data_IF_593756232231
#
_entry.id   IF_593756232231
#
_cell.length_a   1.000
_cell.length_b   1.000
_cell.length_c   1.000
_cell.angle_alpha   90.00
_cell.angle_beta   90.00
_cell.angle_gamma   90.00
#
_symmetry.space_group_name_H-M   'P 1'
#
loop_
_entity.id
_entity.type
_entity.pdbx_description
1 polymer ?
#
# COMPACT_ATOMS: atom_id res chain seq x y z
N UNK A 1 8.52 -49.83 -15.63
CA UNK A 1 9.82 -49.40 -14.28
C UNK A 1 9.18 -48.04 -13.92
N UNK A 2 8.31 -47.78 -12.63
CA UNK A 2 7.88 -46.77 -12.22
C UNK A 2 8.71 -46.30 -10.95
N UNK A 3 9.31 -45.07 -11.04
CA UNK A 3 10.17 -44.88 -9.41
C UNK A 3 8.77 -44.37 -8.85
N UNK A 4 8.42 -44.25 -7.78
CA UNK A 4 7.21 -44.10 -6.46
C UNK A 4 8.24 -42.26 -6.02
N UNK A 5 7.33 -41.67 -6.04
CA UNK A 5 7.53 -40.40 -4.53
C UNK A 5 7.72 -40.99 -3.03
N UNK A 6 9.12 -40.31 -2.90
CA UNK A 6 8.94 -40.54 -1.61
C UNK A 6 8.06 -39.60 -0.82
N UNK A 7 8.16 -39.90 0.29
CA UNK A 7 7.03 -38.91 1.68
C UNK A 7 7.35 -37.56 1.82
N UNK A 8 6.89 -36.66 2.43
CA UNK A 8 6.38 -35.81 3.70
C UNK A 8 7.32 -35.96 4.67
N UNK A 9 8.37 -34.64 5.26
CA UNK A 9 8.12 -34.24 6.46
C UNK A 9 8.84 -33.04 6.60
N UNK A 10 8.49 -32.16 6.61
CA UNK A 10 8.87 -30.85 8.14
C UNK A 10 7.63 -29.99 8.10
N UNK A 11 6.37 -30.03 8.85
CA UNK A 11 5.43 -29.11 9.56
C UNK A 11 6.58 -28.43 10.81
N UNK A 12 6.71 -26.84 10.27
CA UNK A 12 6.78 -25.76 11.54
C UNK A 12 6.92 -24.89 11.14
N UNK A 13 5.99 -24.11 11.06
CA UNK A 13 5.72 -22.57 11.18
C UNK A 13 4.03 -22.10 10.72
N UNK A 14 3.16 -22.20 11.82
CA UNK A 14 2.34 -21.03 12.30
C UNK A 14 1.63 -20.18 11.27
N UNK A 15 1.05 -20.90 10.17
CA UNK A 15 0.11 -19.89 9.14
C UNK A 15 -1.50 -20.47 9.83
N UNK A 16 -2.34 -19.56 10.55
CA UNK A 16 -3.56 -20.33 10.78
C UNK A 16 -4.31 -18.95 9.37
N UNK A 17 -5.00 -19.80 8.61
CA UNK A 17 -6.02 -19.61 7.80
C UNK A 17 -7.26 -19.35 8.00
N UNK A 18 -7.77 -18.14 8.44
CA UNK A 18 -9.03 -18.10 9.37
C UNK A 18 -10.23 -18.35 7.75
N UNK A 19 -10.82 -18.82 7.76
CA UNK A 19 -11.96 -18.97 6.79
C UNK A 19 -13.02 -18.52 7.59
N UNK A 20 -14.07 -17.68 8.10
CA UNK A 20 -15.41 -17.66 9.24
C UNK A 20 -16.40 -18.21 8.17
N UNK A 21 -16.82 -19.18 8.23
CA UNK A 21 -18.03 -20.08 8.14
C UNK A 21 -18.54 -21.25 8.62
N UNK A 22 -19.88 -20.86 9.04
CA UNK A 22 -20.28 -22.25 10.12
C UNK A 22 -20.35 -23.49 9.43
N UNK A 23 -19.99 -24.60 11.01
CA UNK A 23 -20.53 -26.12 10.88
C UNK A 23 -20.32 -26.66 9.95
N UNK A 24 -20.15 -27.97 9.90
CA UNK A 24 -19.84 -29.26 9.01
C UNK A 24 -18.43 -29.80 9.01
N UNK A 25 -17.99 -30.49 9.97
CA UNK A 25 -16.85 -31.23 9.56
C UNK A 25 -16.77 -32.24 8.64
N UNK A 26 -15.66 -32.03 7.74
CA UNK A 26 -15.02 -32.82 6.40
C UNK A 26 -13.51 -32.38 6.26
N UNK A 27 -12.48 -32.92 6.40
CA UNK A 27 -11.01 -33.18 5.90
C UNK A 27 -10.65 -31.90 5.58
N UNK A 28 -9.24 -31.43 5.19
CA UNK A 28 -8.93 -30.20 4.47
C UNK A 28 -9.03 -30.73 2.78
N UNK A 29 -9.85 -30.68 1.80
CA UNK A 29 -9.62 -30.33 0.59
C UNK A 29 -9.52 -29.20 0.09
N UNK A 30 -8.38 -28.89 -0.54
CA UNK A 30 -8.00 -27.66 -0.72
C UNK A 30 -8.42 -27.63 -1.86
N UNK A 31 -9.72 -27.38 -1.82
CA UNK A 31 -10.90 -26.96 -3.12
C UNK A 31 -10.56 -24.92 -3.34
N UNK A 32 -10.47 -25.17 -4.65
CA UNK A 32 -11.18 -23.58 -5.60
C UNK A 32 -11.19 -22.37 -4.59
N UNK A 33 -10.33 -21.97 -4.27
CA UNK A 33 -10.06 -20.48 -4.18
C UNK A 33 -9.84 -19.68 -5.99
N UNK A 34 -11.04 -19.13 -6.32
CA UNK A 34 -10.83 -18.24 -7.64
C UNK A 34 -11.29 -16.69 -7.60
N UNK A 35 -10.66 -16.31 -7.87
CA UNK A 35 -11.68 -14.70 -7.72
C UNK A 35 -11.03 -14.07 -6.64
N UNK A 36 -10.14 -14.89 -5.81
CA UNK A 36 -9.48 -13.73 -4.58
C UNK A 36 -8.46 -13.39 -4.93
N UNK A 37 -8.42 -12.34 -3.89
CA UNK A 37 -6.80 -11.39 -3.80
C UNK A 37 -6.31 -11.83 -2.54
N UNK A 38 -5.07 -12.07 -2.85
CA UNK A 38 -4.06 -12.52 -2.12
C UNK A 38 -2.97 -11.64 -1.86
N UNK A 39 -2.31 -11.22 -0.31
CA UNK A 39 -1.82 -10.26 0.10
C UNK A 39 -0.63 -10.92 0.38
N UNK A 40 0.93 -10.77 -0.23
CA UNK A 40 2.09 -11.32 0.43
C UNK A 40 2.71 -9.96 0.46
N UNK A 41 3.07 -9.84 2.02
CA UNK A 41 4.56 -9.04 2.19
C UNK A 41 5.77 -9.60 2.30
N UNK A 42 6.64 -9.14 1.93
CA UNK A 42 8.06 -9.53 1.82
C UNK A 42 8.00 -10.79 0.85
N UNK A 43 7.75 -10.93 -0.44
CA UNK A 43 7.35 -12.13 -1.28
C UNK A 43 8.99 -13.10 -1.42
N UNK A 44 9.81 -12.43 -1.12
CA UNK A 44 11.28 -13.11 -1.02
C UNK A 44 11.63 -13.32 0.50
N UNK A 45 11.58 -13.59 1.16
CA UNK A 45 12.21 -13.06 2.65
C UNK A 45 12.23 -14.67 2.78
N UNK A 46 14.38 -14.39 2.85
CA UNK A 46 14.75 -15.36 3.22
C UNK A 46 15.14 -16.52 1.90
N UNK A 47 14.82 -16.25 1.02
CA UNK A 47 14.41 -17.14 -0.51
C UNK A 47 16.12 -16.50 -0.82
N UNK A 48 16.60 -17.76 -1.26
CA UNK A 48 17.45 -17.77 -2.46
C UNK A 48 17.07 -17.00 -3.89
N UNK A 49 17.92 -16.10 -4.46
CA UNK A 49 17.34 -15.95 -5.58
C UNK A 49 16.75 -16.63 -6.46
N UNK A 50 17.33 -17.77 -7.19
CA UNK A 50 16.97 -18.86 -7.80
C UNK A 50 15.72 -19.16 -7.52
N UNK A 51 15.17 -19.36 -6.22
CA UNK A 51 13.93 -19.85 -5.29
C UNK A 51 12.54 -18.54 -5.75
N UNK A 52 13.26 -17.62 -5.45
CA UNK A 52 12.19 -16.39 -5.78
C UNK A 52 11.84 -15.92 -7.55
N UNK A 53 13.08 -16.22 -8.43
CA UNK A 53 12.04 -16.57 -9.58
C UNK A 53 11.02 -17.84 -9.64
N UNK A 54 11.19 -18.80 -9.22
CA UNK A 54 10.55 -20.21 -9.12
C UNK A 54 9.12 -20.39 -8.44
N UNK A 55 9.48 -19.18 -7.31
CA UNK A 55 8.35 -18.77 -6.62
C UNK A 55 7.16 -17.34 -7.54
N UNK A 56 7.77 -16.50 -7.83
CA UNK A 56 7.19 -15.66 -8.98
C UNK A 56 6.58 -17.05 -10.49
N UNK A 57 7.23 -17.17 -11.00
CA UNK A 57 6.37 -18.28 -11.43
C UNK A 57 5.37 -18.81 -11.29
N UNK A 58 5.13 -19.91 -9.95
CA UNK A 58 4.22 -20.41 -9.68
C UNK A 58 3.07 -19.26 -9.03
N UNK A 59 3.38 -18.23 -8.88
CA UNK A 59 2.72 -17.23 -8.41
C UNK A 59 1.99 -16.56 -9.47
N UNK A 60 2.31 -16.78 -10.90
CA UNK A 60 1.70 -16.16 -12.04
C UNK A 60 1.21 -17.41 -12.69
N UNK A 61 1.34 -18.65 -13.00
CA UNK A 61 1.02 -19.60 -13.04
C UNK A 61 -0.87 -20.07 -11.99
N UNK A 62 -0.61 -19.32 -10.99
CA UNK A 62 -1.63 -19.61 -9.69
C UNK A 62 -2.90 -18.62 -10.44
N UNK A 63 -2.31 -17.27 -10.58
CA UNK A 63 -3.03 -16.09 -11.23
C UNK A 63 -3.94 -16.82 -12.75
N UNK A 64 -2.99 -17.18 -13.13
CA UNK A 64 -3.40 -17.92 -14.86
C UNK A 64 -4.66 -18.60 -14.61
N UNK A 65 -4.18 -19.82 -14.16
CA UNK A 65 -5.39 -20.97 -13.51
C UNK A 65 -6.49 -20.47 -12.65
N UNK A 66 -5.86 -19.44 -11.45
CA UNK A 66 -7.46 -19.46 -10.47
C UNK A 66 -7.74 -18.08 -10.73
N UNK A 67 -7.55 -17.22 -11.78
CA UNK A 67 -8.02 -15.60 -11.52
C UNK A 67 -8.05 -14.89 -10.26
N UNK A 68 -6.52 -14.93 -10.03
CA UNK A 68 -6.01 -14.84 -8.59
C UNK A 68 -5.36 -13.19 -8.34
N UNK A 69 -5.90 -12.22 -7.88
CA UNK A 69 -5.38 -10.86 -7.77
C UNK A 69 -4.14 -11.25 -6.68
N UNK A 70 -2.87 -10.75 -7.66
CA UNK A 70 -1.73 -11.39 -6.65
C UNK A 70 -1.01 -9.73 -6.05
N UNK A 71 -0.90 -8.78 -5.10
CA UNK A 71 -0.81 -7.89 -4.57
C UNK A 71 0.44 -8.70 -3.76
N UNK A 72 1.88 -8.54 -4.31
CA UNK A 72 3.31 -8.69 -3.28
C UNK A 72 4.06 -7.43 -2.92
N UNK A 73 4.50 -7.18 -1.68
CA UNK A 73 6.09 -5.97 -1.87
C UNK A 73 6.78 -7.22 -1.79
N UNK A 74 8.49 -6.43 -2.28
CA UNK A 74 9.56 -6.78 -2.57
C UNK A 74 10.40 -5.70 -2.08
N UNK A 75 11.51 -6.23 -1.54
CA UNK A 75 13.10 -5.64 -1.87
C UNK A 75 13.79 -6.62 -2.84
N UNK A 76 13.68 -7.07 -3.26
CA UNK A 76 14.20 -8.05 -4.47
C UNK A 76 14.38 -7.91 -5.61
N UNK A 77 15.40 -7.34 -6.26
CA UNK A 77 15.15 -7.12 -8.10
C UNK A 77 14.80 -8.08 -8.93
N UNK A 78 15.26 -9.45 -8.47
CA UNK A 78 14.68 -10.63 -9.03
C UNK A 78 13.47 -10.89 -9.20
N UNK A 79 12.73 -10.56 -7.82
CA UNK A 79 11.12 -10.94 -7.79
C UNK A 79 10.98 -9.82 -8.84
N UNK A 80 11.23 -8.20 -8.89
CA UNK A 80 10.66 -7.03 -9.57
C UNK A 80 11.15 -7.58 -11.28
N UNK A 81 12.15 -8.30 -11.61
CA UNK A 81 11.75 -8.55 -12.79
C UNK A 81 11.45 -9.80 -12.95
N UNK A 82 11.13 -10.77 -12.43
CA UNK A 82 10.64 -11.36 -12.81
C UNK A 82 8.70 -11.52 -12.77
N UNK A 83 8.21 -10.29 -12.42
CA UNK A 83 6.85 -9.74 -12.82
C UNK A 83 6.46 -9.23 -13.81
N UNK A 84 5.99 -10.10 -14.70
CA UNK A 84 5.07 -10.02 -16.35
C UNK A 84 5.24 -8.48 -16.42
N UNK A 85 5.00 -8.27 -17.87
CA UNK A 85 4.75 -7.05 -18.11
C UNK A 85 3.40 -6.31 -17.97
N UNK A 86 2.25 -7.06 -17.36
CA UNK A 86 1.08 -6.85 -17.21
C UNK A 86 0.80 -6.54 -16.20
N UNK A 87 1.83 -7.07 -14.66
CA UNK A 87 1.42 -6.54 -13.71
C UNK A 87 2.09 -4.79 -13.26
N UNK A 88 1.20 -4.30 -12.57
CA UNK A 88 0.91 -3.09 -11.76
C UNK A 88 2.53 -2.98 -10.75
N UNK A 89 3.62 -2.22 -11.09
CA UNK A 89 4.47 -2.42 -9.94
C UNK A 89 4.59 -0.91 -9.60
N UNK A 90 4.37 -0.98 -7.93
CA UNK A 90 5.22 0.52 -7.18
C UNK A 90 5.99 0.32 -6.62
N UNK A 91 6.93 1.75 -7.35
CA UNK A 91 8.39 1.83 -6.69
C UNK A 91 8.47 2.27 -5.11
N UNK A 92 9.31 2.43 -5.12
CA UNK A 92 9.99 2.96 -3.71
C UNK A 92 9.59 4.81 -3.94
N UNK A 93 9.32 5.21 -2.73
CA UNK A 93 9.70 6.32 -2.44
C UNK A 93 10.73 7.34 -3.00
N UNK A 94 10.50 8.03 -4.28
CA UNK A 94 11.36 8.63 -5.28
C UNK A 94 10.95 10.22 -4.68
N UNK A 95 11.43 10.93 -4.06
CA UNK A 95 11.10 11.87 -4.23
C UNK A 95 10.18 13.02 -5.64
N UNK A 96 9.49 13.90 -5.05
CA UNK A 96 8.15 14.08 -6.43
C UNK A 96 9.18 14.67 -7.97
N UNK A 97 10.39 15.26 -7.47
CA UNK A 97 11.64 15.40 -8.54
C UNK A 97 11.77 14.41 -9.40
N UNK A 98 11.97 13.37 -9.21
CA UNK A 98 12.22 11.91 -10.28
C UNK A 98 10.86 11.56 -10.77
N UNK A 99 9.89 11.74 -10.66
CA UNK A 99 8.65 11.02 -11.29
C UNK A 99 8.57 11.64 -12.92
N UNK A 100 9.36 12.95 -12.84
CA UNK A 100 9.26 12.90 -14.53
C UNK A 100 10.41 11.97 -15.07
N UNK A 101 11.48 11.62 -14.54
CA UNK A 101 12.81 10.48 -15.24
C UNK A 101 12.08 9.41 -15.28
N UNK A 102 10.96 9.25 -14.22
CA UNK A 102 10.44 7.59 -14.05
C UNK A 102 9.97 7.51 -15.63
N UNK A 103 8.62 8.58 -15.83
CA UNK A 103 7.72 8.90 -16.60
C UNK A 103 8.63 8.42 -18.33
N UNK A 104 9.72 9.48 -18.46
CA UNK A 104 10.38 8.87 -19.51
C UNK A 104 11.05 7.16 -19.72
N UNK A 105 11.52 6.91 -18.78
CA UNK A 105 12.03 5.46 -18.65
C UNK A 105 10.66 4.76 -18.80
N UNK A 106 9.70 4.44 -18.34
CA UNK A 106 8.54 3.76 -18.07
C UNK A 106 8.10 4.11 -20.09
N UNK A 107 8.02 5.40 -20.42
CA UNK A 107 7.55 5.29 -21.83
C UNK A 107 8.42 4.69 -22.74
N UNK A 108 9.91 4.98 -22.54
CA UNK A 108 10.74 4.42 -23.60
C UNK A 108 10.75 2.55 -23.36
N UNK A 109 10.30 2.14 -22.17
CA UNK A 109 10.23 0.77 -22.14
C UNK A 109 8.66 -0.02 -22.50
N UNK A 110 7.70 0.90 -23.37
CA UNK A 110 6.29 0.69 -23.39
C UNK A 110 5.31 0.32 -22.59
N UNK A 111 5.63 0.65 -21.31
CA UNK A 111 4.94 0.17 -20.14
C UNK A 111 4.58 1.69 -19.22
N UNK A 112 4.55 2.78 -20.06
CA UNK A 112 3.79 4.11 -18.94
C UNK A 112 2.47 3.85 -19.08
N UNK A 113 1.67 3.08 -19.67
CA UNK A 113 0.29 2.78 -19.79
C UNK A 113 -0.09 1.69 -18.56
N UNK A 114 0.90 1.37 -17.76
CA UNK A 114 0.70 0.35 -16.83
C UNK A 114 1.08 1.06 -15.57
N UNK A 115 1.35 2.46 -14.96
CA UNK A 115 1.61 3.23 -14.10
C UNK A 115 0.45 4.38 -13.81
N UNK A 116 0.20 4.23 -12.32
CA UNK A 116 -0.48 5.49 -11.42
C UNK A 116 0.53 6.29 -10.61
N UNK A 117 0.84 7.19 -11.08
CA UNK A 117 1.65 8.36 -10.31
C UNK A 117 0.67 8.64 -9.01
N UNK A 118 1.31 8.46 -7.99
CA UNK A 118 0.52 9.10 -6.64
C UNK A 118 1.43 10.28 -5.81
N UNK A 119 1.29 10.94 -5.59
CA UNK A 119 1.90 12.17 -4.89
C UNK A 119 1.72 12.95 -4.04
N UNK A 120 2.42 13.42 -2.99
CA UNK A 120 1.86 14.03 -1.70
C UNK A 120 0.84 15.52 -2.12
N UNK A 121 -0.23 15.30 -1.20
CA UNK A 121 -0.59 16.87 -1.05
C UNK A 121 -0.33 17.95 -1.28
N UNK A 122 0.57 18.58 -0.88
CA UNK A 122 1.37 19.60 -1.09
C UNK A 122 2.23 19.87 -2.78
N UNK A 123 1.93 18.67 -3.06
CA UNK A 123 2.79 18.43 -4.31
C UNK A 123 1.91 19.25 -5.51
N UNK A 124 1.11 19.52 -5.38
CA UNK A 124 -0.40 19.94 -6.00
C UNK A 124 -0.21 21.20 -6.79
N UNK A 125 0.53 21.86 -6.03
CA UNK A 125 1.09 23.18 -6.62
C UNK A 125 2.46 23.19 -7.59
N UNK A 126 2.91 21.97 -7.00
CA UNK A 126 4.37 22.34 -7.87
C UNK A 126 4.26 21.92 -9.59
N UNK A 127 4.80 21.96 -9.91
CA UNK A 127 4.67 21.76 -11.72
C UNK A 127 5.38 20.22 -12.10
N UNK A 128 5.21 19.24 -10.79
CA UNK A 128 5.81 17.86 -10.99
C UNK A 128 4.59 17.25 -12.08
N UNK A 129 3.31 17.13 -12.08
CA UNK A 129 2.18 16.86 -12.85
C UNK A 129 2.44 16.79 -14.35
N UNK A 130 2.90 18.35 -14.75
CA UNK A 130 3.14 18.67 -16.11
C UNK A 130 4.49 18.04 -16.61
N UNK A 131 5.51 17.96 -15.64
CA UNK A 131 6.76 17.40 -16.08
C UNK A 131 6.80 16.04 -16.52
N UNK A 132 5.70 15.67 -15.38
CA UNK A 132 5.24 14.03 -15.61
C UNK A 132 5.08 13.80 -16.80
N UNK A 133 3.34 13.98 -17.32
CA UNK A 133 2.83 14.37 -18.92
C UNK A 133 3.78 14.68 -19.90
N UNK A 134 4.77 15.54 -19.22
CA UNK A 134 5.67 15.91 -20.80
C UNK A 134 6.61 14.68 -21.18
N UNK A 135 7.14 14.06 -19.95
CA UNK A 135 7.93 13.24 -20.40
C UNK A 135 7.93 11.64 -20.36
N UNK A 136 6.12 11.48 -20.48
CA UNK A 136 5.30 10.27 -20.59
C UNK A 136 4.56 10.31 -22.20
N UNK A 137 4.90 11.43 -22.94
CA UNK A 137 4.16 11.75 -23.53
C UNK A 137 2.74 10.87 -24.48
N UNK A 138 2.03 10.95 -23.33
CA UNK A 138 0.69 10.37 -23.25
C UNK A 138 0.04 10.82 -22.03
N UNK A 139 -1.54 10.48 -21.47
CA UNK A 139 -1.84 11.26 -20.42
C UNK A 139 -1.89 9.88 -19.74
N UNK A 140 -1.05 9.98 -18.75
CA UNK A 140 -1.02 9.56 -17.70
C UNK A 140 -1.68 9.74 -16.33
N UNK A 141 -2.63 8.88 -15.39
CA UNK A 141 -3.12 9.01 -14.34
C UNK A 141 -2.17 9.48 -13.63
N UNK A 142 -1.88 10.68 -12.85
CA UNK A 142 -1.63 11.16 -11.48
C UNK A 142 -2.41 11.66 -10.29
N UNK A 143 -2.07 10.93 -9.72
CA UNK A 143 -2.99 11.24 -8.11
C UNK A 143 -1.89 11.90 -7.57
N UNK A 144 -3.04 12.58 -6.26
CA UNK A 144 -2.61 12.80 -5.55
C UNK A 144 -3.14 12.59 -3.97
N UNK A 145 -2.68 12.32 -2.96
CA UNK A 145 -2.67 12.46 -1.52
C UNK A 145 -3.96 13.29 -1.18
N UNK A 146 -4.69 13.09 -0.01
CA UNK A 146 -5.73 14.01 0.63
C UNK A 146 -4.88 15.44 1.06
N UNK A 147 -5.54 16.27 0.57
CA UNK A 147 -4.99 18.12 1.49
C UNK A 147 -4.24 18.43 0.70
N UNK A 148 -3.57 19.32 0.94
CA UNK A 148 -2.64 20.68 0.20
C UNK A 148 -1.31 20.46 1.50
N UNK A 149 -1.14 19.40 2.11
CA UNK A 149 -0.15 19.63 2.96
C UNK A 149 0.61 17.98 3.01
N UNK A 150 1.44 18.11 3.78
CA UNK A 150 2.04 16.72 3.51
C UNK A 150 1.38 15.48 3.96
N UNK A 151 1.37 14.41 3.57
CA UNK A 151 0.26 13.05 4.27
C UNK A 151 0.73 13.30 6.12
N UNK A 152 1.77 12.97 6.77
CA UNK A 152 1.73 13.11 7.89
C UNK A 152 0.94 14.72 8.84
N UNK A 153 0.90 15.52 7.81
CA UNK A 153 -0.15 16.62 8.19
C UNK A 153 -1.48 16.70 8.61
N UNK A 154 -1.41 16.17 7.47
CA UNK A 154 -2.96 15.60 7.21
C UNK A 154 -3.61 14.44 7.79
N UNK A 155 -2.80 13.54 8.44
CA UNK A 155 -3.47 12.32 9.29
C UNK A 155 -3.50 13.17 11.05
N UNK A 156 -2.38 14.16 11.24
CA UNK A 156 -2.27 14.75 12.24
C UNK A 156 -3.56 15.48 12.70
N UNK A 157 -3.80 16.36 11.92
CA UNK A 157 -5.36 17.00 11.33
C UNK A 157 -6.76 15.96 11.48
N UNK A 158 -6.39 15.28 10.93
CA UNK A 158 -7.87 14.17 10.76
C UNK A 158 -8.03 13.23 12.23
N UNK A 159 -7.21 12.47 12.64
CA UNK A 159 -6.97 11.67 13.60
C UNK A 159 -8.44 11.88 14.66
N UNK A 160 -7.92 12.98 15.57
CA UNK A 160 -9.20 13.30 16.15
C UNK A 160 -10.30 12.97 16.03
N UNK A 161 -10.57 13.34 14.94
CA UNK A 161 -12.05 13.58 14.11
C UNK A 161 -12.31 11.47 13.83
N UNK A 162 -11.61 10.65 13.35
CA UNK A 162 -11.24 9.35 13.38
C UNK A 162 -11.43 8.43 14.97
N UNK A 163 -10.94 9.06 15.89
CA UNK A 163 -11.08 8.61 17.36
C UNK A 163 -12.31 8.99 17.90
N UNK A 164 -13.32 9.70 17.63
CA UNK A 164 -14.35 10.12 18.22
C UNK A 164 -15.37 9.27 17.98
N UNK A 165 -15.25 8.91 16.10
CA UNK A 165 -16.24 8.24 15.88
C UNK A 165 -15.79 6.77 15.91
N UNK A 166 -14.56 6.35 15.59
CA UNK A 166 -13.96 4.81 15.71
C UNK A 166 -12.95 4.62 16.54
N UNK A 167 -13.25 5.21 17.94
CA UNK A 167 -12.31 4.70 18.84
C UNK A 167 -12.13 2.99 19.48
N UNK A 168 -13.10 2.65 18.97
CA UNK A 168 -12.68 0.90 19.50
C UNK A 168 -11.84 0.74 18.28
N UNK A 169 -11.77 0.84 17.14
CA UNK A 169 -10.57 0.27 15.95
C UNK A 169 -9.55 0.93 15.99
N UNK A 170 -9.30 2.12 16.43
CA UNK A 170 -8.34 2.84 16.93
C UNK A 170 -7.29 2.74 18.05
N UNK A 171 -8.12 1.88 19.24
CA UNK A 171 -7.75 1.33 20.22
C UNK A 171 -7.12 2.10 20.93
N UNK A 172 -7.83 3.49 21.67
CA UNK A 172 -7.40 4.48 21.92
C UNK A 172 -8.90 5.48 22.28
N UNK A 173 -9.12 5.78 23.74
CA UNK A 173 -10.10 6.99 24.15
C UNK A 173 -9.68 8.06 23.36
N UNK A 174 -10.76 8.69 22.74
CA UNK A 174 -10.78 9.52 22.33
C UNK A 174 -10.52 10.97 23.14
N UNK A 175 -10.84 11.21 24.49
CA UNK A 175 -9.93 12.28 25.31
C UNK A 175 -8.44 11.90 25.42
N UNK A 176 -8.29 10.48 26.07
CA UNK A 176 -6.87 10.70 26.22
C UNK A 176 -5.94 10.88 24.78
N UNK A 177 -6.33 10.39 24.05
CA UNK A 177 -6.00 10.86 22.28
C UNK A 177 -5.23 12.00 22.53
N UNK A 178 -6.77 13.13 22.50
CA UNK A 178 -6.73 14.58 22.43
C UNK A 178 -5.70 14.68 23.65
N UNK A 179 -5.62 14.38 24.67
CA UNK A 179 -4.57 14.70 25.70
C UNK A 179 -3.14 14.66 25.03
N UNK A 180 -2.85 13.39 24.80
CA UNK A 180 -1.44 12.85 24.01
C UNK A 180 -1.32 13.69 22.87
N UNK A 181 -1.98 14.50 22.21
CA UNK A 181 -1.61 15.03 20.70
C UNK A 181 -1.71 16.57 21.06
N UNK A 182 -2.44 16.89 22.09
CA UNK A 182 -1.81 18.88 22.60
C UNK A 182 -0.16 18.69 23.35
N UNK A 183 -0.46 17.11 24.12
CA UNK A 183 1.27 17.51 24.82
C UNK A 183 2.25 17.41 23.85
N UNK A 184 2.14 16.44 22.57
CA UNK A 184 3.00 16.81 21.42
C UNK A 184 2.85 18.03 21.15
N UNK A 185 1.66 18.41 20.72
CA UNK A 185 2.01 19.96 20.02
C UNK A 185 3.04 21.26 20.92
N UNK A 186 2.70 20.70 22.36
CA UNK A 186 3.15 21.46 23.41
C UNK A 186 4.72 21.79 23.16
N UNK A 187 5.07 20.34 22.67
CA UNK A 187 6.59 20.07 22.92
C UNK A 187 7.24 20.74 21.73
N UNK A 188 6.34 20.50 20.40
CA UNK A 188 6.70 21.32 19.19
C UNK A 188 6.47 22.42 18.95
N UNK A 189 5.80 23.01 19.77
CA UNK A 189 4.84 24.41 19.58
C UNK A 189 6.29 25.28 19.31
N UNK A 190 7.63 25.29 19.73
CA UNK A 190 9.02 26.66 19.85
C UNK A 190 9.17 25.74 18.83
N UNK A 191 9.64 24.77 18.27
CA UNK A 191 10.59 24.42 17.36
C UNK A 191 10.20 24.94 15.91
N UNK A 192 10.97 25.41 15.66
CA UNK A 192 11.32 26.41 14.58
C UNK A 192 11.14 25.87 13.34
N UNK A 193 11.20 24.48 13.06
CA UNK A 193 11.21 23.67 11.85
C UNK A 193 10.39 24.00 10.51
N UNK A 194 10.74 23.27 9.52
CA UNK A 194 9.71 22.85 8.35
C UNK A 194 8.67 22.61 8.94
N UNK A 195 7.40 23.02 8.21
CA UNK A 195 5.65 22.29 9.30
C UNK A 195 6.10 21.03 8.79
N UNK A 196 6.23 20.35 7.66
CA UNK A 196 6.36 18.64 7.08
C UNK A 196 7.02 17.93 7.75
N UNK A 197 8.29 18.36 8.06
CA UNK A 197 9.47 17.69 9.05
C UNK A 197 8.78 18.30 10.42
N UNK A 198 8.37 18.59 11.18
CA UNK A 198 7.27 18.75 12.44
C UNK A 198 6.32 17.93 12.73
N UNK A 199 5.49 17.60 11.43
CA UNK A 199 4.23 17.14 11.33
C UNK A 199 4.43 15.76 11.47
N UNK A 200 5.83 14.96 10.28
CA UNK A 200 6.34 13.95 10.72
C UNK A 200 7.24 13.33 11.80
N UNK A 201 7.66 14.45 12.42
CA UNK A 201 8.41 13.73 13.86
C UNK A 201 7.26 14.12 14.95
N UNK A 202 6.34 14.67 15.08
CA UNK A 202 4.77 14.60 15.69
C UNK A 202 4.51 13.43 15.79
N UNK A 203 3.92 13.28 14.69
CA UNK A 203 3.46 11.38 13.86
C UNK A 203 3.94 10.52 14.53
N UNK A 204 5.36 10.43 15.06
CA UNK A 204 6.21 9.35 14.96
C UNK A 204 6.14 9.40 16.68
N UNK A 205 6.33 10.97 17.28
CA UNK A 205 6.23 10.59 18.89
C UNK A 205 4.91 10.15 19.66
N UNK A 206 3.93 10.56 18.63
CA UNK A 206 2.46 10.11 19.07
C UNK A 206 2.44 8.30 18.77
N UNK A 207 2.92 7.94 17.48
CA UNK A 207 2.85 6.60 17.62
C UNK A 207 3.89 5.53 19.04
N UNK A 208 5.17 6.22 19.15
CA UNK A 208 5.70 5.89 19.92
C UNK A 208 5.13 5.65 21.44
N UNK A 209 4.19 6.42 21.46
CA UNK A 209 3.45 6.72 23.12
C UNK A 209 2.18 6.18 23.04
N UNK A 210 1.74 5.62 21.54
CA UNK A 210 0.44 4.49 21.60
C UNK A 210 1.37 3.32 21.33
N UNK A 211 1.93 2.81 21.14
CA UNK A 211 3.18 2.00 21.15
C UNK A 211 2.56 1.20 19.41
N UNK A 212 2.49 1.97 18.75
CA UNK A 212 2.30 1.59 17.16
C UNK A 212 2.79 2.46 15.95
N UNK A 213 2.64 1.15 14.96
CA UNK A 213 3.91 2.01 14.23
C UNK A 213 3.00 3.26 13.48
N UNK A 214 3.74 3.90 13.09
CA UNK A 214 3.18 4.80 12.54
C UNK A 214 2.42 4.47 11.19
N UNK A 215 3.19 3.35 10.54
CA UNK A 215 2.17 3.56 9.16
C UNK A 215 0.63 2.50 10.05
N UNK A 216 0.52 1.98 10.74
CA UNK A 216 -0.13 1.33 11.34
C UNK A 216 -1.43 2.41 11.69
N UNK A 217 -1.19 3.85 12.21
CA UNK A 217 -1.72 4.62 12.26
C UNK A 217 -2.16 5.01 10.63
N UNK A 218 -1.39 5.75 10.21
CA UNK A 218 -1.59 5.97 8.79
C UNK A 218 -2.73 5.05 7.82
N UNK A 219 -2.32 4.18 8.21
CA UNK A 219 -3.34 2.74 7.18
C UNK A 219 -4.93 3.23 7.78
N UNK A 220 -4.32 2.94 9.41
CA UNK A 220 -6.01 3.04 9.46
C UNK A 220 -7.10 4.28 9.55
N UNK A 221 -5.96 5.69 9.67
CA UNK A 221 -7.10 6.49 9.51
C UNK A 221 -6.91 7.29 7.95
N UNK A 222 -6.62 6.45 6.95
CA UNK A 222 -6.70 6.26 5.35
C UNK A 222 -7.69 5.29 5.56
N UNK A 223 -8.28 4.23 5.93
CA UNK A 223 -9.51 3.30 5.69
C UNK A 223 -10.53 4.12 6.85
N UNK A 224 -10.06 4.22 7.36
CA UNK A 224 -11.69 4.73 8.11
C UNK A 224 -12.53 5.87 7.29
N UNK A 225 -11.13 6.78 6.62
CA UNK A 225 -11.64 8.12 5.93
C UNK A 225 -12.15 7.90 4.64
N UNK A 226 -11.38 6.97 3.78
CA UNK A 226 -11.93 6.24 2.68
C UNK A 226 -13.41 5.74 2.97
N UNK A 227 -14.02 5.20 3.87
CA UNK A 227 -15.25 5.12 3.77
C UNK A 227 -16.46 6.07 4.33
N UNK A 228 -16.01 7.21 3.95
CA UNK A 228 -17.09 8.17 4.34
C UNK A 228 -16.95 9.29 3.13
N UNK A 229 -18.29 9.45 2.83
CA UNK A 229 -18.34 9.85 1.13
C UNK A 229 -18.07 11.71 1.39
N UNK A 230 -17.72 11.73 2.67
CA UNK A 230 -17.31 13.28 2.66
C UNK A 230 -16.52 13.40 3.11
N UNK A 231 -15.42 12.89 3.26
CA UNK A 231 -13.57 12.90 3.44
C UNK A 231 -12.92 13.55 2.10
N UNK A 232 -11.99 14.05 2.85
CA UNK A 232 -11.11 14.34 1.37
C UNK A 232 -10.05 13.99 0.88
N UNK A 233 -10.36 12.77 1.51
CA UNK A 233 -9.57 11.38 0.36
C UNK A 233 -10.19 11.02 -0.36
N UNK A 234 -11.56 11.20 -0.43
CA UNK A 234 -12.48 10.42 -1.77
C UNK A 234 -12.13 11.10 -3.13
N UNK A 235 -11.66 11.88 -3.60
CA UNK A 235 -10.95 12.15 -5.00
C UNK A 235 -10.08 11.23 -5.06
N UNK A 236 -9.18 11.19 -4.37
CA UNK A 236 -8.17 10.01 -4.49
C UNK A 236 -8.79 8.74 -5.04
N UNK A 237 -9.79 8.19 -3.60
CA UNK A 237 -10.39 7.00 -4.29
C UNK A 237 -11.12 6.59 -5.26
N UNK A 238 -11.86 7.72 -5.84
CA UNK A 238 -12.64 7.67 -7.08
C UNK A 238 -11.92 8.08 -8.00
N UNK A 239 -10.49 8.55 -7.98
CA UNK A 239 -9.38 8.77 -9.53
C UNK A 239 -8.61 7.33 -9.14
N UNK A 240 -8.51 6.76 -8.27
CA UNK A 240 -7.98 5.57 -8.00
C UNK A 240 -8.77 4.22 -8.26
N UNK A 241 -9.90 4.03 -8.22
CA UNK A 241 -10.96 3.31 -8.47
C UNK A 241 -10.79 3.74 -10.21
N UNK A 242 -11.69 4.91 -10.76
CA UNK A 242 -11.15 4.94 -12.14
C UNK A 242 -10.49 4.48 -12.75
N UNK A 243 -8.71 4.73 -12.41
CA UNK A 243 -7.74 4.33 -12.87
C UNK A 243 -7.48 2.87 -13.33
N UNK A 244 -8.05 1.84 -11.74
CA UNK A 244 -7.93 0.66 -12.28
C UNK A 244 -9.06 -0.12 -13.28
N UNK A 245 -10.28 0.53 -13.19
CA UNK A 245 -11.52 0.27 -13.89
C UNK A 245 -10.77 0.32 -15.00
N UNK A 246 -10.42 1.79 -15.85
CA UNK A 246 -10.00 1.72 -17.01
C UNK A 246 -8.86 0.54 -17.43
N UNK A 247 -7.90 0.56 -16.49
CA UNK A 247 -6.74 -0.56 -16.90
C UNK A 247 -7.49 -1.79 -17.03
N UNK A 248 -8.38 -2.06 -16.10
CA UNK A 248 -9.12 -3.58 -16.50
C UNK A 248 -9.73 -3.76 -17.68
N UNK A 249 -9.91 -2.53 -18.37
CA UNK A 249 -11.08 -2.88 -19.69
C UNK A 249 -10.12 -2.94 -20.82
N UNK A 250 -8.81 -2.80 -20.78
CA UNK A 250 -7.59 -3.15 -22.15
C UNK A 250 -7.20 -4.36 -22.22
#
# INVERSE_FOLDING_TARGET
MHPQPFATAVEKSGVRFGAVGAEGAQGPQIGGVHGALVLIDEVEAGLHPWVQQLLMLHLQELDLCRDLQIIATSHSPVVLESVPSGAVRIGRDTGAGEFPTHAAAFRKFGQIQNFVFVLDGDARDADVRRKIRRNADTDVPVLYLPGRESPEAWIWRTLPGCAEREAEKLGIDPGELAQRMAQVDAVYASAGGPRSETAKEKLNELSQRMRRETADICRLVGRLEAKRDDSDIQPLVEELEAALQAWRSR
#
